data_IF_703342691001
#
_entry.id   IF_703342691001
#
_cell.length_a   1.000
_cell.length_b   1.000
_cell.length_c   1.000
_cell.angle_alpha   90.00
_cell.angle_beta   90.00
_cell.angle_gamma   90.00
#
_symmetry.space_group_name_H-M   'P 1'
#
loop_
_entity.id
_entity.type
_entity.pdbx_description
1 polymer ?
#
# COMPACT_ATOMS: atom_id res chain seq x y z
N UNK A 1 12.07 -52.24 30.27
CA UNK A 1 11.81 -51.09 29.08
C UNK A 1 11.10 -50.19 30.33
N UNK A 2 11.86 -48.61 29.81
CA UNK A 2 11.30 -47.67 30.63
C UNK A 2 9.95 -46.98 29.49
N UNK A 3 9.00 -46.84 29.72
CA UNK A 3 7.91 -46.38 28.72
C UNK A 3 7.82 -45.03 29.26
N UNK A 4 8.46 -44.30 29.11
CA UNK A 4 7.97 -42.49 28.99
C UNK A 4 6.37 -42.20 27.98
N UNK A 5 5.67 -41.31 28.93
CA UNK A 5 4.30 -41.12 28.78
C UNK A 5 4.40 -39.62 29.20
N UNK A 6 4.71 -38.65 28.18
CA UNK A 6 3.90 -37.32 28.22
C UNK A 6 2.85 -37.03 28.48
N UNK A 7 2.28 -36.23 29.20
CA UNK A 7 1.07 -35.92 29.44
C UNK A 7 0.57 -34.66 28.92
N UNK A 8 -0.19 -34.65 27.99
CA UNK A 8 -0.38 -33.18 26.70
C UNK A 8 0.44 -32.81 26.13
N UNK A 9 1.03 -33.43 25.70
CA UNK A 9 1.91 -33.95 24.04
C UNK A 9 0.85 -34.06 22.82
N UNK A 10 -0.55 -35.16 23.31
CA UNK A 10 -1.81 -35.02 22.10
C UNK A 10 -2.36 -33.90 22.02
N UNK A 11 -2.72 -32.98 22.66
CA UNK A 11 -3.25 -31.56 22.99
C UNK A 11 -2.64 -30.48 22.06
N UNK A 12 -0.67 -30.47 22.55
CA UNK A 12 0.19 -29.83 22.09
C UNK A 12 -0.01 -30.28 20.14
N UNK A 13 0.00 -31.33 19.86
CA UNK A 13 0.08 -32.22 18.54
C UNK A 13 -1.15 -31.48 17.22
N UNK A 14 -2.05 -31.00 18.56
CA UNK A 14 -3.37 -30.92 17.89
C UNK A 14 -3.52 -29.45 17.41
N UNK A 15 -2.54 -28.32 18.74
CA UNK A 15 -2.73 -26.80 18.18
C UNK A 15 -2.24 -26.66 17.22
N UNK A 16 -0.61 -27.36 17.23
CA UNK A 16 0.11 -27.51 16.04
C UNK A 16 -0.31 -27.31 14.18
N UNK A 17 -1.97 -28.64 14.43
CA UNK A 17 -2.01 -29.19 13.45
C UNK A 17 -3.48 -28.36 13.04
N UNK A 18 -4.13 -27.54 13.52
CA UNK A 18 -4.61 -26.33 13.69
C UNK A 18 -4.00 -24.51 12.70
N UNK A 19 -3.12 -25.02 13.66
CA UNK A 19 -2.23 -23.84 12.94
C UNK A 19 -1.62 -24.21 12.03
N UNK A 20 -1.23 -24.94 11.50
CA UNK A 20 -0.70 -25.56 9.88
C UNK A 20 -2.01 -25.11 9.12
N UNK A 21 -2.94 -25.81 9.67
CA UNK A 21 -4.19 -25.72 8.70
C UNK A 21 -4.54 -24.45 8.37
N UNK A 22 -4.93 -23.44 9.59
CA UNK A 22 -5.52 -22.23 9.41
C UNK A 22 -4.08 -20.80 8.79
N UNK A 23 -2.80 -21.72 8.73
CA UNK A 23 -1.39 -20.54 8.35
C UNK A 23 -1.84 -19.94 7.28
N UNK A 24 -2.56 -20.42 5.99
CA UNK A 24 -2.69 -19.36 4.57
C UNK A 24 -3.82 -18.34 5.69
N UNK A 25 -5.03 -18.46 5.77
CA UNK A 25 -5.79 -17.77 6.54
C UNK A 25 -5.46 -16.42 7.72
N UNK A 26 -4.13 -16.86 8.70
CA UNK A 26 -3.75 -16.12 8.91
C UNK A 26 -2.83 -15.10 8.55
N UNK A 27 -1.69 -15.72 7.44
CA UNK A 27 -1.17 -14.65 7.04
C UNK A 27 -1.75 -13.74 6.20
N UNK A 28 -2.77 -14.18 5.50
CA UNK A 28 -3.67 -13.18 4.87
C UNK A 28 -4.47 -12.39 5.51
N UNK A 29 -4.47 -12.14 6.94
CA UNK A 29 -5.24 -11.14 7.98
C UNK A 29 -4.13 -10.66 8.33
N UNK A 30 -2.51 -11.24 8.09
CA UNK A 30 -1.07 -10.29 9.20
C UNK A 30 -0.95 -9.36 7.33
N UNK A 31 -1.22 -9.70 6.61
CA UNK A 31 -0.31 -9.08 5.41
C UNK A 31 -1.51 -8.18 5.12
N UNK A 32 -3.14 -8.39 4.72
CA UNK A 32 -3.80 -7.06 4.59
C UNK A 32 -3.83 -6.13 5.42
N UNK A 33 -3.68 -6.67 7.20
CA UNK A 33 -3.59 -5.65 8.23
C UNK A 33 -2.48 -4.81 7.73
N UNK A 34 -0.88 -5.23 8.22
CA UNK A 34 0.06 -4.70 7.59
C UNK A 34 -0.54 -3.30 6.61
N UNK A 35 -0.72 -3.80 5.24
CA UNK A 35 -0.84 -3.35 4.44
C UNK A 35 -1.89 -1.73 4.58
N UNK A 36 -3.02 -1.90 5.22
CA UNK A 36 -3.86 -1.11 5.68
C UNK A 36 -2.86 0.02 6.28
N UNK A 37 -2.15 -0.22 7.37
CA UNK A 37 -1.72 1.03 7.87
C UNK A 37 -1.02 1.59 7.10
N UNK A 38 -0.23 0.84 6.34
CA UNK A 38 0.91 1.69 4.81
C UNK A 38 0.05 2.63 4.29
N UNK A 39 -1.05 1.67 3.68
CA UNK A 39 -1.94 2.41 2.80
C UNK A 39 -2.45 4.26 3.21
N UNK A 40 -3.15 3.48 4.29
CA UNK A 40 -3.17 5.05 5.57
C UNK A 40 -2.30 6.15 5.25
N UNK A 41 -1.53 5.74 5.57
CA UNK A 41 -0.17 6.59 5.63
C UNK A 41 -0.25 7.55 4.62
N UNK A 42 -0.30 6.43 3.14
CA UNK A 42 0.19 6.95 1.66
C UNK A 42 -1.46 7.99 1.68
N UNK A 43 -2.83 7.43 1.90
CA UNK A 43 -3.40 8.34 1.99
C UNK A 43 -3.20 9.70 2.31
N UNK A 44 -3.03 10.03 3.61
CA UNK A 44 -2.89 10.79 4.35
C UNK A 44 -1.43 12.24 3.27
N UNK A 45 -0.26 11.29 3.17
CA UNK A 45 0.41 11.94 2.52
C UNK A 45 -0.17 12.45 1.12
N UNK A 46 -0.96 11.62 0.06
CA UNK A 46 -1.67 12.48 -1.25
C UNK A 46 -2.88 13.63 -0.62
N UNK A 47 -2.85 13.28 0.69
CA UNK A 47 -3.89 14.41 0.99
C UNK A 47 -2.88 15.82 1.55
N UNK A 48 -1.94 15.80 1.64
CA UNK A 48 -1.94 16.58 2.04
C UNK A 48 -0.55 17.13 1.00
N UNK A 49 -0.71 16.77 -0.15
CA UNK A 49 0.38 17.05 -1.58
C UNK A 49 -0.46 18.42 -2.01
N UNK A 50 0.27 19.84 -2.05
CA UNK A 50 -0.38 20.80 -2.60
C UNK A 50 -0.71 20.93 -4.34
N UNK A 51 -1.85 20.86 -4.44
CA UNK A 51 -2.59 21.01 -5.64
C UNK A 51 -3.27 22.42 -5.90
N UNK A 52 -3.06 23.02 -7.96
CA UNK A 52 -3.24 24.00 -8.06
C UNK A 52 -4.95 23.65 -8.67
N UNK A 53 -5.11 24.98 -8.93
CA UNK A 53 -6.63 25.08 -9.97
C UNK A 53 -5.95 24.84 -11.18
N UNK A 54 -5.95 23.83 -12.33
CA UNK A 54 -6.02 23.40 -13.55
C UNK A 54 -5.26 24.87 -14.52
N UNK A 55 -6.54 25.66 -14.66
CA UNK A 55 -5.86 27.09 -15.25
C UNK A 55 -4.70 27.61 -14.87
N UNK A 56 -4.60 27.66 -13.52
CA UNK A 56 -3.83 28.25 -12.80
C UNK A 56 -2.11 27.59 -12.86
N UNK A 57 -2.58 26.15 -13.22
CA UNK A 57 -1.20 25.22 -13.53
C UNK A 57 -0.97 25.42 -15.27
N UNK A 58 -1.90 25.66 -15.89
CA UNK A 58 -1.37 26.11 -17.61
C UNK A 58 -0.69 26.94 -17.19
N UNK A 59 -1.12 27.97 -16.73
CA UNK A 59 -0.42 29.76 -16.58
C UNK A 59 1.08 29.48 -16.35
N UNK A 60 0.81 29.06 -14.93
CA UNK A 60 2.40 28.61 -14.47
C UNK A 60 3.31 27.53 -15.54
N UNK A 61 2.98 26.98 -16.25
CA UNK A 61 3.98 26.15 -16.94
C UNK A 61 4.27 26.59 -18.13
N UNK A 62 3.12 27.97 -18.77
CA UNK A 62 3.35 28.79 -19.94
C UNK A 62 4.40 29.75 -19.75
N UNK A 63 5.11 30.05 -18.06
CA UNK A 63 5.89 31.02 -17.65
C UNK A 63 7.19 30.34 -17.23
N UNK A 64 7.31 29.15 -17.77
CA UNK A 64 8.60 28.42 -17.57
C UNK A 64 8.46 27.93 -16.47
N UNK A 65 8.22 28.07 -15.49
CA UNK A 65 8.19 27.11 -14.13
C UNK A 65 7.95 25.76 -14.44
N UNK A 66 7.95 25.00 -13.19
CA UNK A 66 7.91 23.21 -13.62
C UNK A 66 6.36 23.23 -13.09
N UNK A 67 6.14 22.47 -13.59
CA UNK A 67 4.33 21.75 -13.58
C UNK A 67 3.91 21.70 -12.34
N UNK A 68 2.96 21.89 -11.60
CA UNK A 68 2.57 21.84 -10.36
C UNK A 68 1.75 21.07 -10.38
N UNK A 69 1.38 20.03 -9.37
CA UNK A 69 0.10 19.14 -9.09
C UNK A 69 -1.26 20.22 -9.14
N UNK A 70 -1.95 19.17 -10.52
CA UNK A 70 -3.26 19.73 -10.82
C UNK A 70 -4.35 19.09 -9.40
N UNK A 71 -5.56 19.78 -9.37
CA UNK A 71 -6.16 19.31 -8.36
C UNK A 71 -7.57 18.31 -9.21
N UNK A 72 -7.14 18.06 -10.56
CA UNK A 72 -7.73 16.64 -11.05
C UNK A 72 -6.77 15.49 -11.44
N UNK A 73 -5.51 15.35 -10.98
CA UNK A 73 -4.14 14.77 -10.99
C UNK A 73 -4.51 13.89 -9.41
N UNK A 74 -4.46 14.73 -8.91
CA UNK A 74 -4.84 14.48 -7.36
C UNK A 74 -5.66 13.92 -7.17
N UNK A 75 -6.94 14.21 -7.12
CA UNK A 75 -8.04 13.15 -7.63
C UNK A 75 -8.17 12.03 -8.03
N UNK A 76 -7.38 12.13 -8.83
CA UNK A 76 -6.55 10.78 -9.74
C UNK A 76 -5.84 9.90 -8.77
N UNK A 77 -4.89 10.26 -8.48
CA UNK A 77 -4.18 10.05 -7.64
C UNK A 77 -5.35 9.00 -6.20
N UNK A 78 -6.29 10.11 -5.38
CA UNK A 78 -6.81 9.46 -4.26
C UNK A 78 -7.64 8.54 -5.00
N UNK A 79 -8.88 8.52 -6.66
CA UNK A 79 -9.00 7.45 -6.85
C UNK A 79 -8.56 6.45 -6.94
N UNK A 80 -7.58 6.13 -7.99
CA UNK A 80 -6.39 5.29 -8.15
C UNK A 80 -5.37 4.64 -7.16
N UNK A 81 -5.29 5.01 -5.65
CA UNK A 81 -4.62 4.54 -4.64
C UNK A 81 -5.18 3.08 -4.10
N UNK A 82 -4.55 1.85 -4.42
CA UNK A 82 -5.64 0.90 -3.67
C UNK A 82 -4.33 -0.12 -3.65
N UNK A 83 -5.27 -1.37 -2.67
CA UNK A 83 -4.45 -2.93 -2.12
C UNK A 83 -4.57 -3.16 -3.37
N UNK A 84 -3.47 -4.58 -3.95
CA UNK A 84 -3.52 -5.66 -4.67
C UNK A 84 -4.32 -6.81 -3.98
N UNK A 85 -5.24 -7.67 -4.90
CA UNK A 85 -5.52 -8.92 -3.73
C UNK A 85 -4.20 -9.15 -3.50
N UNK A 86 -4.30 -10.08 -2.35
CA UNK A 86 -3.28 -11.71 -2.20
C UNK A 86 -2.74 -12.34 -3.34
N UNK A 87 -1.45 -11.96 -3.65
CA UNK A 87 -0.51 -13.23 -4.00
C UNK A 87 0.54 -13.99 -3.43
N UNK A 88 0.72 -15.42 -3.91
CA UNK A 88 1.26 -16.02 -3.48
C UNK A 88 2.41 -16.57 -4.51
N UNK A 89 3.50 -15.97 -4.39
CA UNK A 89 4.72 -16.68 -4.67
C UNK A 89 5.94 -17.84 -3.98
N UNK A 90 6.20 -18.90 -4.73
CA UNK A 90 7.12 -19.59 -3.81
C UNK A 90 6.87 -19.59 -2.38
N UNK A 91 6.12 -19.68 -1.89
CA UNK A 91 5.59 -19.95 -0.20
C UNK A 91 5.54 -18.42 0.36
N UNK A 92 5.53 -17.02 -0.51
CA UNK A 92 5.42 -16.07 0.40
C UNK A 92 3.94 -15.59 0.02
N UNK A 93 3.40 -15.17 1.14
CA UNK A 93 2.17 -13.72 0.93
C UNK A 93 2.62 -12.57 0.43
N UNK A 94 1.91 -11.88 -0.03
CA UNK A 94 2.34 -10.42 -0.01
C UNK A 94 1.23 -10.04 -0.89
N UNK A 95 0.60 -8.78 -0.71
CA UNK A 95 -0.45 -7.50 -1.41
C UNK A 95 1.23 -6.33 -1.71
N UNK A 96 0.64 -6.00 -2.88
CA UNK A 96 1.33 -4.94 -3.93
C UNK A 96 0.44 -3.15 -3.46
N UNK A 97 0.80 -2.19 -2.73
CA UNK A 97 -0.11 -1.12 -2.74
C UNK A 97 0.54 -0.32 -4.32
N UNK A 98 -0.39 0.43 -4.51
CA UNK A 98 0.09 0.83 -6.24
C UNK A 98 -1.24 2.21 -6.85
N UNK A 99 -1.35 2.73 -7.72
CA UNK A 99 -1.91 3.59 -8.40
C UNK A 99 -2.27 3.04 -9.67
N UNK A 100 -3.83 2.71 -9.80
CA UNK A 100 -4.63 2.16 -11.01
C UNK A 100 -5.14 3.24 -11.88
N UNK A 101 -5.82 3.54 -12.63
CA UNK A 101 -6.67 4.20 -13.39
C UNK A 101 -5.71 5.28 -14.42
N UNK A 102 -6.75 6.10 -14.51
CA UNK A 102 -6.39 7.27 -15.33
C UNK A 102 -6.81 8.48 -14.70
N UNK A 103 -6.59 9.99 -14.66
CA UNK A 103 -7.03 10.73 -14.42
C UNK A 103 -8.17 11.11 -15.70
N UNK A 104 -8.60 12.53 -15.19
CA UNK A 104 -9.80 13.52 -16.18
C UNK A 104 -9.37 13.84 -17.00
N UNK A 105 -7.93 14.28 -16.99
CA UNK A 105 -6.93 15.05 -18.26
C UNK A 105 -6.53 14.25 -19.34
N UNK A 106 -7.51 14.88 -20.47
CA UNK A 106 -7.18 14.04 -21.60
C UNK A 106 -6.05 15.11 -22.61
N UNK A 107 -4.99 14.28 -23.14
CA UNK A 107 -4.33 14.89 -24.14
C UNK A 107 -4.51 14.29 -25.44
N UNK A 108 -3.82 14.48 -26.55
CA UNK A 108 -3.70 13.59 -27.64
C UNK A 108 -2.84 12.36 -27.52
N UNK A 109 -1.62 12.47 -26.53
CA UNK A 109 -1.16 10.97 -26.15
C UNK A 109 -1.54 10.12 -25.12
N UNK A 110 -2.87 10.64 -24.60
CA UNK A 110 -3.50 9.85 -23.37
C UNK A 110 -4.89 10.31 -23.79
N UNK A 111 -6.04 10.13 -24.37
CA UNK A 111 -7.12 9.98 -24.73
C UNK A 111 -7.89 9.59 -24.09
N UNK A 112 -7.79 8.71 -22.94
CA UNK A 112 -8.92 8.29 -21.94
C UNK A 112 -8.41 8.93 -20.48
N UNK A 113 -7.28 9.80 -20.62
CA UNK A 113 -7.01 10.50 -19.36
C UNK A 113 -5.50 10.00 -19.06
N UNK A 114 -4.66 11.07 -18.17
CA UNK A 114 -3.07 10.23 -17.91
C UNK A 114 -3.03 9.24 -16.66
N UNK A 115 -2.19 8.12 -17.02
CA UNK A 115 -2.38 7.15 -16.10
C UNK A 115 -2.15 7.72 -14.69
N UNK A 116 -2.33 6.93 -13.63
CA UNK A 116 -2.04 7.68 -12.43
C UNK A 116 -0.84 7.12 -12.08
N UNK A 117 -0.51 6.10 -12.37
CA UNK A 117 0.67 5.71 -11.78
C UNK A 117 2.18 6.83 -12.51
N UNK A 118 2.04 7.09 -13.32
CA UNK A 118 2.91 7.88 -14.15
C UNK A 118 3.02 9.39 -13.27
N UNK A 119 1.71 9.78 -12.86
CA UNK A 119 1.63 11.14 -12.29
C UNK A 119 2.58 10.81 -10.32
N UNK A 120 2.05 9.76 -10.38
CA UNK A 120 2.30 9.50 -8.36
C UNK A 120 4.12 9.05 -8.84
N UNK A 121 4.54 8.37 -10.04
CA UNK A 121 6.03 8.57 -10.35
C UNK A 121 6.87 9.65 -10.21
N UNK A 122 5.90 10.54 -11.18
CA UNK A 122 6.69 11.95 -11.72
C UNK A 122 6.51 12.82 -10.33
N UNK A 123 5.97 12.29 -8.97
CA UNK A 123 5.95 13.60 -8.11
C UNK A 123 6.76 12.96 -6.88
N UNK A 124 6.61 11.60 -6.98
CA UNK A 124 7.67 10.47 -5.73
C UNK A 124 9.25 11.14 -6.12
N UNK A 125 9.77 11.06 -7.48
CA UNK A 125 10.78 10.76 -8.33
C UNK A 125 11.22 11.86 -8.67
N UNK A 126 10.47 12.99 -9.46
CA UNK A 126 10.76 14.11 -10.03
C UNK A 126 10.66 13.90 -11.49
N UNK A 127 10.51 14.83 -12.31
CA UNK A 127 11.13 14.82 -13.58
C UNK A 127 11.34 15.84 -14.49
N UNK A 128 11.95 16.02 -15.75
CA UNK A 128 11.51 16.85 -16.60
C UNK A 128 11.46 18.55 -16.56
N UNK A 129 10.01 17.74 -16.15
CA UNK A 129 8.90 19.10 -15.97
C UNK A 129 8.07 19.14 -14.32
N UNK A 130 8.80 19.03 -13.73
CA UNK A 130 7.99 18.47 -12.46
C UNK A 130 8.84 18.43 -11.22
N UNK A 131 9.10 19.13 -10.31
CA UNK A 131 9.61 18.99 -8.70
C UNK A 131 9.31 17.65 -7.73
N UNK A 132 10.45 17.00 -7.78
CA UNK A 132 10.29 15.91 -6.97
C UNK A 132 9.88 16.28 -5.35
N UNK A 133 8.68 15.63 -5.19
CA UNK A 133 7.71 15.91 -3.40
C UNK A 133 7.78 14.27 -3.47
N UNK A 134 8.75 13.50 -2.88
CA UNK A 134 8.71 12.42 -2.27
C UNK A 134 7.25 12.08 -1.30
N UNK A 135 5.81 11.83 -1.29
CA UNK A 135 5.23 10.84 -0.34
C UNK A 135 4.86 9.46 -0.08
N UNK A 136 5.29 8.92 -1.40
CA UNK A 136 5.36 7.00 -0.92
C UNK A 136 5.92 6.50 0.13
N UNK A 137 7.51 7.20 -0.12
CA UNK A 137 8.75 6.35 0.78
C UNK A 137 8.43 7.13 2.31
N UNK A 138 8.52 8.34 2.26
CA UNK A 138 8.19 8.76 3.66
C UNK A 138 7.12 8.41 4.35
N UNK A 139 5.67 7.95 3.93
CA UNK A 139 4.62 7.34 4.52
C UNK A 139 5.24 6.06 4.85
N UNK A 140 5.47 5.23 4.35
CA UNK A 140 6.46 3.67 4.14
C UNK A 140 7.31 3.21 5.47
N UNK A 141 7.79 4.76 5.14
CA UNK A 141 9.14 4.55 6.43
C UNK A 141 8.26 4.47 7.91
N UNK A 142 7.47 5.99 8.18
CA UNK A 142 6.78 5.94 9.08
C UNK A 142 5.96 5.26 9.24
N UNK A 143 5.24 4.33 8.55
CA UNK A 143 4.32 3.41 9.31
C UNK A 143 4.68 2.07 9.54
N UNK A 144 6.20 2.17 8.92
CA UNK A 144 7.04 0.58 8.95
C UNK A 144 7.08 -0.77 10.65
N UNK A 145 7.27 0.86 11.69
CA UNK A 145 7.04 -0.05 12.97
C UNK A 145 5.78 -0.37 13.27
N UNK A 146 4.77 0.65 12.91
CA UNK A 146 2.94 0.58 13.19
C UNK A 146 2.58 -0.89 12.43
N UNK A 147 3.18 -1.17 11.10
CA UNK A 147 2.82 -2.07 10.84
C UNK A 147 3.10 -3.42 11.29
N UNK A 148 4.50 -2.84 11.46
CA UNK A 148 4.97 -4.63 12.17
C UNK A 148 4.19 -5.27 13.62
N UNK A 149 4.16 -3.62 14.67
CA UNK A 149 2.96 -4.17 15.74
C UNK A 149 1.80 -4.65 15.18
N UNK A 150 1.58 -4.18 14.26
CA UNK A 150 -0.30 -4.80 14.10
C UNK A 150 -0.14 -6.27 13.45
N UNK A 151 0.82 -6.46 12.66
CA UNK A 151 1.40 -8.16 12.42
C UNK A 151 1.76 -8.61 13.23
N UNK A 152 2.14 -8.52 14.34
CA UNK A 152 2.73 -8.94 15.58
C UNK A 152 1.55 -9.49 16.66
N UNK A 153 0.40 -7.99 16.74
CA UNK A 153 -0.76 -8.39 17.54
C UNK A 153 -1.89 -9.58 16.80
N UNK A 154 -2.01 -9.39 15.10
CA UNK A 154 -3.28 -10.53 14.62
C UNK A 154 -2.50 -11.94 14.86
N UNK A 155 -0.85 -12.24 14.81
CA UNK A 155 -0.85 -13.71 15.22
C UNK A 155 -0.89 -13.66 15.99
N UNK A 156 -0.57 -12.85 17.41
CA UNK A 156 -0.96 -13.63 18.58
C UNK A 156 -2.08 -13.95 19.08
N UNK A 157 -3.36 -12.82 18.55
CA UNK A 157 -5.00 -13.01 18.51
C UNK A 157 -5.38 -14.35 17.87
N UNK A 158 -4.65 -14.75 16.43
CA UNK A 158 -5.11 -15.93 15.99
C UNK A 158 -4.42 -17.03 16.80
N UNK A 159 -3.35 -16.86 17.13
CA UNK A 159 -2.59 -18.44 17.50
C UNK A 159 -3.40 -18.78 18.78
N UNK A 160 -3.96 -17.44 19.84
CA UNK A 160 -4.38 -17.85 21.36
C UNK A 160 -5.74 -17.78 21.12
N UNK A 161 -6.88 -17.92 19.85
CA UNK A 161 -8.12 -18.49 19.04
C UNK A 161 -7.89 -19.89 18.90
N UNK A 162 -6.85 -20.52 18.56
CA UNK A 162 -6.63 -22.13 18.35
C UNK A 162 -6.90 -22.55 19.20
#
# INVERSE_FOLDING_TARGET
MATMRFKGLDEYLQKLQRVEKNTPEILGKVVYGMADIVADAVREEINALPAEPDVEALKSWSKGTRAPLTVKEKKGLQKGFGITKMLEEDGYYHVKLGFDGYNDIKTKKYPKGQPNVMIARAIESGSSIRDKRPFVRPATNKSRKSAGKRAQTIIDDEINAL
#
